data_IF_296693115946
#
_entry.id   IF_296693115946
#
_cell.length_a   1.000
_cell.length_b   1.000
_cell.length_c   1.000
_cell.angle_alpha   90.00
_cell.angle_beta   90.00
_cell.angle_gamma   90.00
#
_symmetry.space_group_name_H-M   'P 1'
#
loop_
_entity.id
_entity.type
_entity.pdbx_description
1 polymer ?
#
# COMPACT_ATOMS: atom_id res chain seq x y z
N UNK A 1 41.28 -40.11 -15.03
CA UNK A 1 41.14 -39.02 -16.07
C UNK A 1 40.17 -39.62 -17.65
N UNK A 2 40.32 -40.59 -17.43
CA UNK A 2 39.97 -41.15 -19.17
C UNK A 2 38.41 -40.82 -19.46
N UNK A 3 37.46 -40.65 -18.58
CA UNK A 3 35.99 -40.34 -18.54
C UNK A 3 35.72 -39.01 -18.78
N UNK A 4 36.51 -37.89 -18.69
CA UNK A 4 36.23 -36.61 -19.09
C UNK A 4 36.51 -36.86 -20.87
N UNK A 5 36.99 -37.63 -21.51
CA UNK A 5 37.46 -37.15 -23.15
C UNK A 5 36.45 -38.12 -23.61
N UNK A 6 35.44 -38.36 -22.97
CA UNK A 6 34.52 -39.60 -24.13
C UNK A 6 33.72 -38.10 -24.70
N UNK A 7 33.57 -37.67 -25.86
CA UNK A 7 32.47 -37.06 -26.40
C UNK A 7 30.61 -37.68 -26.03
N UNK A 8 30.13 -36.67 -25.88
CA UNK A 8 28.89 -36.74 -25.80
C UNK A 8 28.69 -38.30 -24.23
N UNK A 9 29.08 -38.31 -23.31
CA UNK A 9 29.22 -39.29 -22.77
C UNK A 9 28.72 -38.21 -21.19
N UNK A 10 27.50 -38.33 -20.63
CA UNK A 10 26.89 -37.25 -19.77
C UNK A 10 27.92 -37.59 -18.29
N UNK A 11 28.53 -37.14 -17.56
CA UNK A 11 29.26 -36.86 -16.80
C UNK A 11 28.90 -36.49 -15.22
N UNK A 12 28.13 -37.27 -14.28
CA UNK A 12 27.61 -37.21 -12.98
C UNK A 12 28.54 -35.93 -12.00
N UNK A 13 27.54 -35.66 -11.19
CA UNK A 13 28.67 -34.14 -10.63
C UNK A 13 27.33 -33.84 -9.55
N UNK A 14 28.20 -33.99 -8.36
CA UNK A 14 27.82 -33.73 -7.10
C UNK A 14 28.29 -32.82 -6.60
N UNK A 15 28.16 -31.41 -5.90
CA UNK A 15 28.86 -30.52 -4.75
C UNK A 15 27.82 -29.85 -3.52
N UNK A 16 28.22 -29.72 -2.42
CA UNK A 16 28.28 -28.64 -1.32
C UNK A 16 28.82 -27.76 -0.74
N UNK A 17 28.07 -26.58 -1.71
CA UNK A 17 28.88 -25.19 -1.19
C UNK A 17 28.45 -24.23 -0.15
N UNK A 18 29.73 -23.65 0.70
CA UNK A 18 29.30 -22.88 1.36
C UNK A 18 30.01 -21.52 1.39
N UNK A 19 29.32 -20.31 0.94
CA UNK A 19 30.24 -19.20 1.18
C UNK A 19 29.47 -17.91 1.92
N UNK A 20 29.71 -17.45 3.04
CA UNK A 20 28.99 -16.83 4.14
C UNK A 20 28.20 -17.56 4.67
N UNK A 21 26.21 -16.99 4.75
CA UNK A 21 25.47 -17.78 5.10
C UNK A 21 24.70 -18.19 3.93
N UNK A 22 25.44 -18.27 2.64
CA UNK A 22 24.94 -19.07 1.49
C UNK A 22 25.48 -20.46 1.24
N UNK A 23 24.28 -21.21 0.78
CA UNK A 23 24.56 -22.63 0.94
C UNK A 23 23.95 -22.87 -1.05
N UNK A 24 24.88 -23.55 -1.63
CA UNK A 24 24.39 -24.05 -3.34
C UNK A 24 24.84 -25.39 -3.05
N UNK A 25 23.48 -26.33 -3.41
CA UNK A 25 24.29 -27.63 -3.62
C UNK A 25 23.35 -28.49 -4.77
N UNK A 26 24.11 -29.01 -5.23
CA UNK A 26 23.14 -29.88 -6.76
C UNK A 26 24.02 -31.35 -6.88
N UNK A 27 22.89 -32.31 -7.55
CA UNK A 27 23.60 -33.17 -8.13
C UNK A 27 22.87 -33.43 -9.12
N UNK A 28 23.92 -34.22 -10.46
CA UNK A 28 22.70 -34.32 -11.78
C UNK A 28 23.98 -34.63 -13.01
N UNK A 29 23.68 -34.22 -14.00
CA UNK A 29 25.08 -34.46 -15.04
C UNK A 29 25.51 -33.57 -15.90
N UNK A 30 26.69 -33.10 -16.02
CA UNK A 30 27.47 -32.47 -17.23
C UNK A 30 27.33 -32.73 -18.48
N UNK A 31 26.74 -32.54 -19.58
CA UNK A 31 26.46 -32.84 -20.98
C UNK A 31 27.94 -32.24 -21.61
N UNK A 32 28.90 -33.11 -22.08
CA UNK A 32 30.31 -32.53 -22.80
C UNK A 32 31.03 -31.72 -21.73
N UNK A 33 31.31 -32.10 -20.97
CA UNK A 33 32.39 -31.57 -19.61
C UNK A 33 33.19 -30.42 -20.77
N UNK A 34 34.47 -30.85 -21.54
CA UNK A 34 34.91 -30.28 -22.19
C UNK A 34 34.64 -28.91 -23.23
N UNK A 35 33.83 -29.26 -23.73
CA UNK A 35 32.58 -27.97 -24.38
C UNK A 35 31.61 -27.27 -23.29
N UNK A 36 31.49 -27.35 -22.35
CA UNK A 36 30.18 -27.36 -21.40
C UNK A 36 29.09 -27.30 -21.83
N UNK A 37 28.74 -28.07 -22.96
CA UNK A 37 27.48 -28.11 -23.74
C UNK A 37 25.83 -28.14 -22.88
N UNK A 38 26.15 -28.35 -21.82
CA UNK A 38 25.00 -28.06 -21.01
C UNK A 38 24.70 -29.07 -19.84
N UNK A 39 23.84 -28.41 -18.87
CA UNK A 39 23.97 -29.09 -17.46
C UNK A 39 22.79 -29.55 -17.13
N UNK A 40 22.22 -30.44 -16.23
CA UNK A 40 20.64 -30.90 -16.11
C UNK A 40 21.55 -30.61 -14.48
N UNK A 41 20.89 -30.33 -13.78
CA UNK A 41 21.33 -30.45 -12.07
C UNK A 41 19.61 -30.24 -11.36
N UNK A 42 19.59 -30.79 -10.70
CA UNK A 42 18.84 -30.81 -9.11
C UNK A 42 19.69 -29.76 -8.21
N UNK A 43 18.77 -28.62 -8.28
CA UNK A 43 19.76 -27.38 -7.24
C UNK A 43 18.67 -27.26 -6.33
N UNK A 44 20.10 -26.63 -4.90
CA UNK A 44 19.43 -26.28 -3.64
C UNK A 44 19.55 -24.92 -3.47
N UNK A 45 19.21 -23.98 -3.08
CA UNK A 45 19.59 -22.33 -2.73
C UNK A 45 19.16 -22.80 -1.34
N UNK A 46 19.92 -21.98 -0.52
CA UNK A 46 19.37 -20.82 1.00
C UNK A 46 20.47 -20.02 1.14
N UNK A 47 19.90 -18.65 1.55
CA UNK A 47 20.39 -17.52 1.94
C UNK A 47 20.19 -16.95 2.90
N UNK A 48 20.40 -15.66 3.52
CA UNK A 48 19.89 -15.16 4.27
C UNK A 48 18.88 -13.87 3.83
N UNK A 49 18.96 -13.53 2.05
CA UNK A 49 18.67 -12.84 1.35
C UNK A 49 19.06 -13.21 0.29
N UNK A 50 18.18 -12.91 -0.69
CA UNK A 50 18.21 -13.04 -2.59
C UNK A 50 19.08 -12.22 -2.71
N UNK A 51 19.35 -11.31 -2.27
CA UNK A 51 20.27 -9.90 -2.98
C UNK A 51 21.72 -10.51 -2.38
N UNK A 52 21.77 -11.26 -2.07
CA UNK A 52 23.57 -12.16 -1.32
C UNK A 52 23.28 -12.74 -2.57
N UNK A 53 22.72 -13.20 -3.30
CA UNK A 53 22.96 -14.16 -4.85
C UNK A 53 24.11 -13.46 -5.55
N UNK A 54 23.25 -12.20 -6.02
CA UNK A 54 25.06 -11.77 -6.65
C UNK A 54 25.80 -11.54 -7.06
N UNK A 55 26.77 -11.96 -6.02
CA UNK A 55 28.25 -12.26 -5.67
C UNK A 55 28.72 -13.52 -5.78
N UNK A 56 27.95 -14.54 -6.43
CA UNK A 56 27.81 -15.80 -6.31
C UNK A 56 27.53 -16.10 -8.09
N UNK A 57 26.03 -15.93 -8.25
CA UNK A 57 25.65 -15.34 -9.85
C UNK A 57 25.20 -14.93 -11.09
N UNK A 58 25.83 -13.33 -10.22
CA UNK A 58 25.77 -12.79 -11.59
C UNK A 58 24.55 -11.80 -11.49
N UNK A 59 23.06 -12.62 -11.25
CA UNK A 59 21.72 -12.69 -11.07
C UNK A 59 21.76 -11.43 -9.82
N UNK A 60 21.00 -10.04 -10.14
CA UNK A 60 20.39 -9.44 -9.49
C UNK A 60 19.07 -9.76 -9.07
N UNK A 61 19.15 -10.29 -7.44
CA UNK A 61 17.65 -10.40 -6.94
C UNK A 61 17.38 -9.29 -5.93
N UNK A 62 16.19 -8.75 -5.55
CA UNK A 62 16.07 -7.67 -4.39
C UNK A 62 16.43 -8.58 -2.74
N UNK A 63 16.43 -7.62 -2.08
CA UNK A 63 16.54 -8.32 -0.44
C UNK A 63 15.54 -8.82 -0.08
N UNK A 64 15.91 -9.58 0.68
CA UNK A 64 14.33 -10.46 1.03
C UNK A 64 15.18 -11.10 2.67
N UNK A 65 14.02 -11.99 3.45
CA UNK A 65 14.14 -12.52 4.86
C UNK A 65 14.74 -13.86 4.34
N UNK A 66 15.32 -14.58 4.57
CA UNK A 66 15.82 -15.91 4.60
C UNK A 66 14.93 -16.84 3.32
N UNK A 67 15.91 -17.19 2.91
CA UNK A 67 15.24 -18.30 1.86
C UNK A 67 15.75 -19.50 1.50
N UNK A 68 14.81 -20.57 0.86
CA UNK A 68 15.20 -22.01 0.49
C UNK A 68 14.46 -22.25 -1.00
N UNK A 69 15.48 -22.49 -1.96
CA UNK A 69 14.37 -23.11 -3.08
C UNK A 69 15.44 -24.97 -3.43
N UNK A 70 14.47 -25.52 -3.98
CA UNK A 70 14.61 -26.74 -4.70
C UNK A 70 14.31 -26.80 -6.53
N UNK A 71 14.69 -27.10 -7.01
CA UNK A 71 14.40 -27.40 -8.19
C UNK A 71 15.08 -27.84 -9.18
N UNK A 72 14.66 -28.22 -10.85
CA UNK A 72 15.88 -28.71 -11.42
C UNK A 72 16.20 -27.74 -12.99
N UNK A 73 17.62 -27.31 -12.69
CA UNK A 73 18.01 -26.33 -13.44
C UNK A 73 18.86 -26.95 -14.62
N UNK A 74 18.33 -26.66 -15.69
CA UNK A 74 18.89 -26.99 -17.56
C UNK A 74 19.71 -25.57 -18.04
N UNK A 75 21.32 -25.58 -17.97
CA UNK A 75 21.78 -24.54 -18.35
C UNK A 75 22.05 -25.14 -19.94
N UNK A 76 21.96 -24.28 -20.87
CA UNK A 76 22.68 -24.37 -21.91
C UNK A 76 23.93 -23.31 -21.72
N UNK A 77 25.47 -23.48 -21.58
CA UNK A 77 26.36 -22.35 -21.92
C UNK A 77 27.31 -22.24 -22.54
N UNK A 78 26.89 -20.97 -23.32
CA UNK A 78 27.86 -20.61 -24.01
C UNK A 78 28.50 -19.46 -23.99
N UNK A 79 30.06 -19.68 -24.01
CA UNK A 79 31.20 -18.70 -23.77
C UNK A 79 31.01 -17.43 -24.50
N UNK A 80 30.63 -17.77 -26.04
CA UNK A 80 30.73 -16.95 -26.95
C UNK A 80 29.65 -16.02 -27.13
N UNK A 81 28.58 -17.10 -26.92
CA UNK A 81 27.47 -16.32 -27.62
C UNK A 81 26.36 -15.63 -25.85
N UNK A 82 25.78 -16.70 -25.78
CA UNK A 82 24.55 -16.00 -24.60
C UNK A 82 24.25 -17.83 -23.92
N UNK A 83 24.54 -17.56 -22.48
CA UNK A 83 24.39 -18.92 -21.47
C UNK A 83 22.66 -18.85 -21.37
N UNK A 84 22.05 -19.99 -21.34
CA UNK A 84 20.64 -19.93 -20.54
C UNK A 84 20.80 -20.83 -19.49
N UNK A 85 20.21 -20.33 -18.62
CA UNK A 85 20.09 -20.96 -17.53
C UNK A 85 18.67 -21.45 -16.70
N UNK A 86 17.74 -22.60 -17.42
CA UNK A 86 16.39 -22.57 -16.67
C UNK A 86 15.46 -23.25 -15.93
N UNK A 87 15.74 -22.15 -14.48
CA UNK A 87 15.24 -23.44 -13.56
C UNK A 87 13.66 -23.75 -12.97
N UNK A 88 13.27 -24.55 -13.55
CA UNK A 88 12.27 -25.32 -13.65
C UNK A 88 11.40 -25.84 -12.10
N UNK A 89 10.26 -25.55 -12.52
CA UNK A 89 8.98 -25.91 -11.50
C UNK A 89 10.00 -25.80 -9.88
N UNK A 90 10.86 -25.07 -9.49
CA UNK A 90 11.23 -24.93 -8.30
C UNK A 90 10.47 -24.33 -7.24
N UNK A 91 10.55 -25.46 -6.51
CA UNK A 91 9.81 -24.85 -4.95
C UNK A 91 10.53 -24.37 -3.49
N UNK A 92 10.22 -23.67 -3.03
CA UNK A 92 11.17 -22.96 -1.86
C UNK A 92 9.77 -22.01 -0.95
N UNK A 93 11.18 -21.40 -0.31
CA UNK A 93 10.37 -20.58 0.97
C UNK A 93 11.40 -19.40 0.72
N UNK A 94 10.04 -17.95 1.32
CA UNK A 94 11.36 -16.57 1.40
C UNK A 94 10.31 -16.40 2.67
N UNK A 95 11.34 -16.44 4.04
CA UNK A 95 10.68 -16.09 5.37
C UNK A 95 9.82 -16.94 5.44
N UNK A 96 8.46 -16.95 5.61
CA UNK A 96 7.71 -17.99 6.31
C UNK A 96 6.76 -18.33 4.87
N UNK A 97 6.87 -17.23 3.50
CA UNK A 97 6.10 -16.91 2.54
C UNK A 97 6.62 -18.51 1.40
N UNK A 98 5.71 -19.22 0.99
CA UNK A 98 6.03 -20.66 -0.11
C UNK A 98 6.13 -19.27 -1.23
N UNK A 99 7.35 -20.07 -2.26
CA UNK A 99 7.73 -19.32 -3.71
C UNK A 99 7.63 -21.18 -4.36
N UNK A 100 7.21 -20.72 -5.72
CA UNK A 100 6.87 -21.87 -6.53
C UNK A 100 7.33 -20.87 -8.24
N UNK A 101 7.85 -22.29 -8.82
CA UNK A 101 7.82 -20.84 -10.33
C UNK A 101 8.64 -21.73 -11.09
N UNK A 102 8.96 -21.21 -12.36
CA UNK A 102 9.73 -21.53 -13.47
C UNK A 102 10.60 -20.03 -13.87
N UNK A 103 11.73 -19.83 -13.96
CA UNK A 103 12.94 -18.80 -14.15
C UNK A 103 13.79 -19.15 -15.59
N UNK A 104 13.93 -18.18 -16.39
CA UNK A 104 14.80 -18.18 -17.60
C UNK A 104 15.60 -17.08 -17.34
N UNK A 105 17.01 -17.42 -17.04
CA UNK A 105 18.11 -16.35 -16.72
C UNK A 105 18.95 -16.45 -17.96
N UNK A 106 18.80 -15.34 -19.21
CA UNK A 106 19.60 -15.36 -20.12
C UNK A 106 21.00 -14.54 -19.85
N UNK A 107 22.12 -15.02 -20.09
CA UNK A 107 23.26 -13.96 -20.16
C UNK A 107 23.59 -13.42 -21.58
N UNK A 108 23.93 -12.26 -21.80
CA UNK A 108 24.45 -11.35 -23.19
C UNK A 108 24.51 -9.93 -22.79
N UNK A 109 24.95 -9.57 -23.76
CA UNK A 109 24.86 -7.88 -24.04
C UNK A 109 23.71 -7.36 -24.78
N UNK A 110 23.49 -5.82 -24.33
CA UNK A 110 24.04 -5.43 -23.11
C UNK A 110 24.17 -5.89 -21.88
N UNK A 111 22.86 -6.62 -21.71
CA UNK A 111 22.76 -6.83 -20.43
C UNK A 111 21.81 -8.25 -20.48
N UNK A 112 22.34 -8.89 -19.37
CA UNK A 112 21.30 -10.21 -19.03
C UNK A 112 19.93 -9.89 -19.09
N UNK A 113 18.91 -10.98 -19.10
CA UNK A 113 17.50 -11.21 -18.64
C UNK A 113 17.01 -12.09 -18.01
N UNK A 114 16.16 -11.65 -17.08
CA UNK A 114 15.40 -12.47 -16.28
C UNK A 114 14.11 -12.85 -17.14
N UNK A 115 13.57 -13.80 -17.12
CA UNK A 115 12.26 -13.74 -17.19
C UNK A 115 11.20 -15.33 -16.93
N UNK A 116 10.17 -15.13 -16.45
CA UNK A 116 9.04 -16.63 -15.77
C UNK A 116 7.93 -16.05 -15.18
N UNK A 117 7.84 -17.41 -14.71
CA UNK A 117 6.34 -16.89 -13.30
C UNK A 117 6.73 -17.53 -12.12
N UNK A 118 6.29 -16.88 -11.50
CA UNK A 118 6.37 -17.13 -9.71
C UNK A 118 5.09 -16.72 -9.25
N UNK A 119 4.88 -17.94 -8.37
CA UNK A 119 3.75 -18.32 -7.65
C UNK A 119 3.74 -18.20 -5.88
N UNK A 120 3.14 -18.18 -5.16
CA UNK A 120 3.22 -17.96 -3.52
C UNK A 120 1.69 -18.57 -3.72
N UNK A 121 1.35 -19.40 -3.25
CA UNK A 121 0.13 -20.42 -2.27
C UNK A 121 -0.57 -19.23 -1.24
N UNK A 122 0.78 -19.23 -0.04
CA UNK A 122 0.65 -18.56 1.16
C UNK A 122 1.58 -17.94 0.82
N UNK A 123 1.47 -16.14 1.05
CA UNK A 123 2.43 -15.19 0.80
C UNK A 123 2.09 -13.91 2.51
N UNK A 124 3.08 -14.03 2.71
CA UNK A 124 2.81 -13.15 4.36
C UNK A 124 3.50 -12.04 3.84
N UNK A 125 2.71 -10.37 3.88
CA UNK A 125 2.90 -9.09 3.61
C UNK A 125 4.00 -9.02 4.31
N UNK A 126 4.58 -9.39 5.52
CA UNK A 126 5.57 -9.01 6.32
C UNK A 126 6.88 -9.11 5.52
N UNK A 127 7.02 -10.57 4.44
CA UNK A 127 8.09 -11.12 3.67
C UNK A 127 8.27 -9.73 2.47
N UNK A 128 7.31 -9.58 2.05
CA UNK A 128 7.11 -8.63 1.09
C UNK A 128 8.03 -7.19 1.81
N UNK A 129 8.18 -6.61 2.96
CA UNK A 129 8.57 -5.50 3.52
C UNK A 129 9.23 -5.16 2.94
N UNK A 130 10.59 -5.76 2.92
CA UNK A 130 11.89 -5.22 2.05
C UNK A 130 11.93 -4.46 0.87
N UNK A 131 10.79 -5.39 0.09
CA UNK A 131 10.57 -5.15 -1.28
C UNK A 131 9.89 -3.80 -1.28
N UNK A 132 9.22 -3.57 -0.54
CA UNK A 132 8.38 -1.89 -0.44
C UNK A 132 8.84 -0.90 0.79
N UNK A 133 9.93 -1.48 1.27
CA UNK A 133 10.70 0.31 2.49
C UNK A 133 10.02 -0.54 3.24
N UNK A 134 9.45 -1.59 3.66
CA UNK A 134 8.71 -2.04 5.57
C UNK A 134 9.51 -3.02 5.79
N UNK A 135 9.61 -2.16 7.08
CA UNK A 135 9.60 -3.30 8.39
C UNK A 135 9.52 -4.63 7.90
N UNK A 136 10.32 -5.59 7.59
CA UNK A 136 9.95 -7.17 7.77
C UNK A 136 9.22 -7.44 9.04
N UNK A 137 8.65 -8.42 9.66
CA UNK A 137 8.45 -8.79 10.64
C UNK A 137 9.38 -9.54 11.65
N UNK A 138 9.09 -10.39 12.08
CA UNK A 138 9.90 -11.82 12.88
C UNK A 138 10.88 -12.36 11.61
N UNK A 139 12.35 -11.99 12.12
CA UNK A 139 13.12 -12.22 10.56
C UNK A 139 13.90 -11.12 10.29
N UNK A 140 13.25 -9.92 10.44
CA UNK A 140 14.09 -8.79 9.89
C UNK A 140 15.17 -8.53 10.54
N UNK A 141 15.83 -8.67 11.58
CA UNK A 141 16.91 -8.62 12.00
C UNK A 141 17.96 -9.33 10.99
N UNK A 142 17.85 -10.19 10.29
CA UNK A 142 18.64 -10.52 9.42
C UNK A 142 18.87 -10.14 7.99
N UNK A 143 17.81 -9.73 7.96
CA UNK A 143 17.64 -8.14 6.48
C UNK A 143 17.99 -6.84 6.92
N UNK A 144 17.80 -6.39 7.69
CA UNK A 144 18.39 -5.44 8.59
C UNK A 144 19.79 -5.38 8.48
N UNK A 145 20.70 -6.41 9.43
CA UNK A 145 21.59 -6.84 8.82
C UNK A 145 22.82 -7.26 7.97
N UNK A 146 21.96 -7.30 6.81
CA UNK A 146 22.51 -7.62 5.31
C UNK A 146 22.86 -5.87 4.46
N UNK A 147 21.27 -5.30 5.29
CA UNK A 147 21.28 -3.83 4.60
C UNK A 147 22.02 -3.08 5.42
N UNK A 148 22.50 -2.97 6.94
CA UNK A 148 23.47 -2.37 7.75
C UNK A 148 25.16 -3.18 6.86
N UNK A 149 25.52 -4.19 6.42
CA UNK A 149 26.26 -4.45 6.06
C UNK A 149 26.90 -3.50 4.61
N UNK A 150 25.78 -3.53 4.08
CA UNK A 150 26.09 -2.87 3.15
C UNK A 150 25.62 -1.24 2.95
N UNK A 151 25.69 -1.15 4.01
CA UNK A 151 25.95 0.73 4.53
C UNK A 151 24.33 1.51 4.35
N UNK A 152 23.85 0.76 4.14
CA UNK A 152 22.16 1.49 3.43
C UNK A 152 21.39 1.51 4.95
N UNK A 153 22.04 2.29 5.62
CA UNK A 153 20.98 3.34 7.01
C UNK A 153 20.01 3.86 6.19
N UNK A 154 19.11 3.65 5.69
CA UNK A 154 17.40 4.16 5.71
C UNK A 154 17.00 3.55 6.91
N UNK A 155 16.63 4.91 7.76
CA UNK A 155 15.92 4.81 9.35
C UNK A 155 14.33 5.43 9.17
N UNK A 156 13.40 4.83 9.03
CA UNK A 156 12.09 5.35 9.06
C UNK A 156 11.78 5.93 10.14
N UNK A 157 12.10 7.72 10.00
CA UNK A 157 11.60 8.57 10.52
C UNK A 157 10.47 7.87 11.83
N UNK A 158 10.63 8.58 13.29
CA UNK A 158 9.93 8.43 14.56
C UNK A 158 8.53 9.38 13.90
N UNK A 159 7.72 8.46 14.40
CA UNK A 159 5.99 9.58 13.86
C UNK A 159 5.65 9.12 12.48
N UNK A 160 6.92 8.83 11.48
CA UNK A 160 5.91 8.66 9.78
C UNK A 160 5.87 7.01 9.33
N UNK A 161 4.44 7.26 9.13
CA UNK A 161 3.83 6.20 8.14
C UNK A 161 4.00 5.03 6.92
N UNK A 162 4.56 6.45 5.73
CA UNK A 162 5.47 6.48 4.82
C UNK A 162 6.55 5.70 4.36
N UNK A 163 6.91 4.87 3.58
CA UNK A 163 8.53 4.21 3.66
C UNK A 163 9.59 5.19 3.14
N UNK A 164 10.24 5.35 4.02
CA UNK A 164 11.70 6.14 3.32
C UNK A 164 12.84 5.40 2.86
N UNK A 165 12.71 4.06 2.74
CA UNK A 165 14.04 3.83 2.00
C UNK A 165 14.03 4.11 0.74
N UNK A 166 14.93 3.46 0.24
CA UNK A 166 15.56 3.83 -0.71
C UNK A 166 15.27 3.06 -2.09
N UNK A 167 14.74 3.26 -2.98
CA UNK A 167 14.92 2.42 -4.28
C UNK A 167 16.22 2.29 -4.14
N UNK A 168 17.18 1.06 -4.84
CA UNK A 168 18.23 1.20 -5.06
C UNK A 168 18.57 1.36 -6.86
N UNK A 169 17.89 2.50 -7.36
CA UNK A 169 18.02 2.49 -9.05
C UNK A 169 19.29 2.77 -9.82
N UNK A 170 20.24 2.37 -8.91
CA UNK A 170 21.64 2.25 -10.10
C UNK A 170 21.98 0.62 -10.15
N UNK A 171 21.16 0.27 -9.52
CA UNK A 171 21.38 -1.60 -9.37
C UNK A 171 20.14 -2.03 -11.17
N UNK A 172 19.28 -1.15 -10.98
CA UNK A 172 18.35 -1.25 -12.26
C UNK A 172 18.40 -1.07 -13.50
N UNK A 173 20.04 -0.80 -13.75
CA UNK A 173 20.62 -1.10 -14.73
C UNK A 173 21.38 -2.34 -15.66
N UNK A 174 21.68 -3.22 -14.55
CA UNK A 174 22.62 -3.99 -14.22
C UNK A 174 21.86 -5.58 -15.37
N UNK A 175 20.40 -5.31 -15.35
CA UNK A 175 19.66 -6.52 -15.79
C UNK A 175 18.08 -6.38 -16.27
N UNK A 176 17.88 -6.70 -17.10
CA UNK A 176 16.17 -7.13 -17.63
C UNK A 176 15.43 -7.64 -16.87
N UNK A 177 14.38 -7.84 -16.95
CA UNK A 177 13.51 -8.27 -16.03
C UNK A 177 12.21 -8.37 -16.47
N UNK A 178 11.35 -9.88 -16.98
CA UNK A 178 10.10 -10.04 -17.13
C UNK A 178 9.43 -10.99 -16.39
N UNK A 179 8.73 -10.54 -15.87
CA UNK A 179 8.50 -11.73 -14.44
C UNK A 179 6.67 -11.20 -13.92
N UNK A 180 6.11 -12.43 -14.46
CA UNK A 180 4.85 -12.88 -13.93
C UNK A 180 4.65 -13.10 -12.24
N UNK A 181 4.19 -12.31 -11.44
CA UNK A 181 4.03 -13.06 -10.00
C UNK A 181 2.56 -13.20 -9.50
N UNK A 182 2.28 -14.00 -8.48
CA UNK A 182 1.29 -14.06 -8.37
C UNK A 182 1.20 -14.58 -6.89
N UNK A 183 0.35 -14.00 -5.98
CA UNK A 183 -0.02 -14.38 -4.68
C UNK A 183 -1.54 -14.84 -4.32
N UNK A 184 -2.05 -16.05 -3.92
CA UNK A 184 -3.32 -16.54 -4.24
C UNK A 184 -3.58 -16.07 -2.73
N UNK A 185 -2.97 -16.09 -1.05
CA UNK A 185 -3.50 -15.83 -0.21
C UNK A 185 -2.78 -15.26 0.29
N UNK A 186 -3.10 -13.73 0.78
CA UNK A 186 -2.52 -13.07 1.39
C UNK A 186 -2.41 -13.03 3.20
N UNK A 187 -1.28 -13.81 3.55
CA UNK A 187 -1.28 -13.03 5.50
C UNK A 187 -0.77 -11.82 5.85
N UNK A 188 -1.88 -10.94 6.09
CA UNK A 188 -1.81 -9.61 6.75
C UNK A 188 -1.81 -9.85 7.77
N UNK A 189 -1.47 -8.98 9.04
CA UNK A 189 -1.43 -8.65 10.10
C UNK A 189 -3.32 -7.89 10.13
N UNK A 190 -3.43 -7.23 11.59
CA UNK A 190 -4.85 -7.03 11.67
C UNK A 190 -4.87 -5.48 11.45
N UNK A 191 -3.93 -4.67 10.54
CA UNK A 191 -3.55 -3.74 10.16
C UNK A 191 -4.42 -3.29 8.61
N UNK A 192 -4.15 -4.36 7.70
CA UNK A 192 -4.65 -4.19 6.01
C UNK A 192 -5.38 -5.29 5.54
N UNK A 193 -6.61 -5.31 4.99
CA UNK A 193 -6.92 -6.27 4.60
C UNK A 193 -6.76 -7.09 3.14
N UNK A 194 -5.64 -6.93 2.78
CA UNK A 194 -5.63 -7.48 1.47
C UNK A 194 -5.43 -9.13 0.94
N UNK A 195 -6.00 -9.28 0.05
CA UNK A 195 -6.55 -10.76 -0.26
C UNK A 195 -5.49 -11.37 -1.41
N UNK A 196 -5.46 -11.50 -2.55
CA UNK A 196 -4.98 -12.04 -3.51
C UNK A 196 -3.95 -10.81 -3.82
N UNK A 197 -2.61 -10.88 -5.22
CA UNK A 197 -1.75 -10.22 -5.26
C UNK A 197 -1.34 -11.03 -6.93
N UNK A 198 -1.81 -9.94 -8.11
CA UNK A 198 -1.21 -10.84 -9.03
C UNK A 198 -0.09 -9.56 -9.75
N UNK A 199 1.04 -9.29 -10.58
CA UNK A 199 1.48 -8.44 -11.38
C UNK A 199 2.71 -8.81 -12.18
N UNK A 200 2.81 -7.78 -13.51
CA UNK A 200 3.54 -8.30 -14.71
C UNK A 200 4.57 -7.55 -14.24
N UNK A 201 5.75 -7.47 -13.38
CA UNK A 201 7.13 -6.83 -13.43
C UNK A 201 7.90 -6.66 -14.85
N UNK A 202 7.70 -5.89 -14.73
CA UNK A 202 8.70 -5.54 -16.23
C UNK A 202 9.89 -4.35 -15.94
N UNK A 203 10.69 -5.04 -15.97
CA UNK A 203 12.31 -4.28 -16.14
C UNK A 203 12.80 -4.23 -17.25
N UNK A 204 12.83 -2.76 -17.99
CA UNK A 204 13.93 -2.81 -19.32
C UNK A 204 14.54 -1.33 -19.25
N UNK A 205 16.26 -1.76 -19.48
CA UNK A 205 16.97 -0.54 -19.18
C UNK A 205 16.25 0.71 -18.41
N UNK A 206 16.66 0.14 -16.72
CA UNK A 206 16.52 0.64 -15.70
C UNK A 206 14.66 1.20 -15.36
N UNK A 207 13.77 1.19 -16.60
CA UNK A 207 12.73 1.62 -17.00
C UNK A 207 11.56 0.05 -16.06
N UNK A 208 11.60 0.57 -14.82
CA UNK A 208 10.40 -0.29 -14.37
C UNK A 208 9.15 -0.59 -14.00
N UNK A 209 8.41 -1.38 -14.61
CA UNK A 209 6.51 -1.08 -14.82
C UNK A 209 6.31 -2.24 -14.24
N UNK A 210 5.01 -1.73 -13.42
CA UNK A 210 4.01 -3.11 -12.70
C UNK A 210 2.88 -2.78 -13.20
N UNK A 211 2.57 -3.83 -14.59
CA UNK A 211 1.27 -3.43 -15.34
C UNK A 211 0.55 -4.77 -16.01
N UNK A 212 0.03 -5.01 -15.29
CA UNK A 212 -0.94 -4.54 -14.28
C UNK A 212 -0.41 -5.42 -12.94
N UNK A 213 -0.44 -4.05 -12.12
CA UNK A 213 -0.63 -4.72 -10.34
C UNK A 213 -1.86 -4.91 -9.82
N UNK A 214 -2.65 -6.42 -9.25
CA UNK A 214 -3.55 -6.17 -8.83
C UNK A 214 -3.91 -6.70 -7.96
N UNK A 215 -4.86 -6.72 -6.73
CA UNK A 215 -5.02 -7.16 -5.61
C UNK A 215 -6.16 -7.07 -4.72
N UNK A 216 -6.79 -8.24 -3.97
CA UNK A 216 -7.96 -7.82 -3.14
C UNK A 216 -7.61 -6.87 -1.68
N UNK A 217 -8.66 -5.81 -1.59
CA UNK A 217 -8.66 -5.26 -0.13
C UNK A 217 -9.65 -4.79 0.00
N UNK A 218 -9.84 -5.19 1.77
CA UNK A 218 -11.27 -5.09 1.97
C UNK A 218 -13.40 -5.37 1.42
N UNK A 219 -13.03 -6.32 1.27
CA UNK A 219 -13.84 -7.22 0.05
C UNK A 219 -13.84 -7.06 -1.29
N UNK A 220 -13.20 -5.79 -1.50
CA UNK A 220 -13.18 -5.01 -3.07
C UNK A 220 -11.88 -5.52 -3.58
N UNK A 221 -11.41 -4.66 -5.04
CA UNK A 221 -10.66 -4.86 -5.51
C UNK A 221 -9.70 -3.64 -6.16
N UNK A 222 -8.39 -3.56 -6.01
CA UNK A 222 -7.78 -2.47 -5.98
C UNK A 222 -6.88 -2.89 -7.49
N UNK A 223 -6.68 -1.98 -8.81
CA UNK A 223 -6.05 -2.27 -9.95
C UNK A 223 -4.83 -0.87 -10.37
N UNK A 224 -3.89 -1.30 -10.32
CA UNK A 224 -2.90 -0.06 -10.40
C UNK A 224 -1.37 -0.42 -11.78
N UNK A 225 -1.51 0.51 -12.80
CA UNK A 225 0.00 0.45 -13.04
C UNK A 225 0.81 1.12 -12.87
N UNK A 226 1.79 0.90 -12.04
CA UNK A 226 2.54 1.63 -11.51
C UNK A 226 3.86 1.98 -12.36
N UNK A 227 4.80 3.14 -13.24
CA UNK A 227 5.75 3.18 -13.65
C UNK A 227 6.70 3.70 -13.61
N UNK A 228 8.18 3.49 -13.29
CA UNK A 228 9.39 3.64 -12.29
C UNK A 228 10.49 4.22 -13.64
N UNK A 229 10.92 5.35 -13.43
CA UNK A 229 12.01 5.21 -14.66
C UNK A 229 13.22 5.79 -14.12
N UNK A 230 13.72 4.34 -13.40
CA UNK A 230 15.36 4.69 -12.22
C UNK A 230 16.47 5.05 -13.14
N UNK A 231 15.88 5.43 -14.57
CA UNK A 231 17.65 6.09 -15.49
C UNK A 231 17.57 7.81 -15.31
N UNK A 232 16.60 7.99 -14.54
CA UNK A 232 16.22 9.23 -13.79
C UNK A 232 17.09 9.60 -12.73
N UNK A 233 17.65 10.78 -12.35
CA UNK A 233 17.82 11.26 -10.71
C UNK A 233 17.42 13.21 -10.74
N UNK A 234 16.57 13.00 -9.76
CA UNK A 234 16.04 11.97 -8.90
C UNK A 234 14.77 10.80 -9.76
N UNK A 235 14.61 9.80 -9.32
CA UNK A 235 13.85 9.09 -10.15
C UNK A 235 12.18 9.48 -10.29
N UNK A 236 12.04 9.16 -11.59
CA UNK A 236 10.24 9.76 -11.96
C UNK A 236 9.50 8.46 -11.71
N UNK A 237 8.31 8.85 -11.18
CA UNK A 237 7.34 8.08 -10.53
C UNK A 237 5.58 8.33 -11.66
N UNK A 238 5.31 7.32 -11.65
CA UNK A 238 3.48 7.52 -11.95
C UNK A 238 3.16 6.33 -11.74
N UNK A 239 1.75 6.61 -11.80
CA UNK A 239 0.52 5.43 -10.62
C UNK A 239 -0.78 6.02 -10.98
N UNK A 240 -1.29 4.92 -11.86
CA UNK A 240 -2.54 5.16 -12.07
C UNK A 240 -3.18 3.81 -11.80
N UNK A 241 -4.27 4.72 -10.51
CA UNK A 241 -4.95 3.55 -9.41
C UNK A 241 -6.70 3.89 -9.80
N UNK A 242 -7.46 2.11 -9.39
CA UNK A 242 -8.68 2.19 -9.43
C UNK A 242 -8.65 1.22 -7.96
N UNK A 243 -9.45 1.72 -7.51
CA UNK A 243 -10.49 1.31 -6.44
C UNK A 243 -11.94 0.73 -6.62
N UNK A 244 -12.27 -0.47 -6.37
CA UNK A 244 -13.48 -0.68 -6.64
C UNK A 244 -14.21 -1.11 -5.55
N UNK A 245 -15.55 -1.48 -4.84
CA UNK A 245 -16.35 -2.21 -3.91
C UNK A 245 -15.46 -2.35 -2.35
N UNK A 246 -14.75 -1.16 -2.27
CA UNK A 246 -13.92 -1.42 -1.33
C UNK A 246 -14.73 -1.11 0.19
N UNK A 247 -14.96 -2.26 1.28
CA UNK A 247 -16.06 -2.12 1.76
C UNK A 247 -15.61 -1.37 3.07
N UNK A 248 -16.17 -0.57 3.85
CA UNK A 248 -15.72 0.48 4.69
C UNK A 248 -15.43 -0.16 6.17
N UNK A 249 -16.92 -1.16 6.53
CA UNK A 249 -16.08 -1.60 7.60
C UNK A 249 -14.31 -2.49 7.67
N UNK A 250 -14.43 -3.46 6.28
CA UNK A 250 -13.28 -4.05 6.64
C UNK A 250 -11.68 -3.04 6.28
N UNK A 251 -11.92 -1.98 5.80
CA UNK A 251 -10.58 -0.78 5.75
C UNK A 251 -10.37 -0.25 7.48
N UNK A 252 -11.61 -0.26 8.23
CA UNK A 252 -11.08 0.19 9.56
C UNK A 252 -11.31 -0.98 10.80
N UNK A 253 -10.64 -2.07 10.72
CA UNK A 253 -11.42 -2.79 11.28
C UNK A 253 -11.33 -2.86 13.07
N UNK A 254 -10.26 -1.77 12.96
CA UNK A 254 -10.12 -1.64 14.74
C UNK A 254 -10.67 -0.39 15.18
N UNK A 255 -11.48 0.33 14.36
CA UNK A 255 -12.48 1.49 14.82
C UNK A 255 -13.62 0.74 15.04
N UNK A 256 -13.79 0.69 16.25
CA UNK A 256 -15.85 -0.65 16.94
C UNK A 256 -16.57 0.70 16.45
N UNK A 257 -16.49 1.93 16.29
CA UNK A 257 -17.79 2.69 15.66
C UNK A 257 -17.67 2.63 13.79
N UNK A 258 -16.55 1.68 13.46
CA UNK A 258 -16.63 1.88 12.20
C UNK A 258 -17.42 0.22 11.83
N UNK A 259 -17.46 -0.46 12.77
CA UNK A 259 -17.89 -2.30 13.08
C UNK A 259 -19.83 -2.11 12.34
N UNK A 260 -19.91 -1.09 12.24
CA UNK A 260 -21.29 -0.80 12.14
C UNK A 260 -21.76 0.33 10.96
N UNK A 261 -20.52 0.52 10.36
CA UNK A 261 -20.52 1.55 8.85
C UNK A 261 -20.84 0.03 8.13
N UNK A 262 -22.07 0.61 7.06
CA UNK A 262 -22.22 -0.52 5.44
C UNK A 262 -21.62 0.78 4.69
N UNK A 263 -20.92 0.14 3.54
CA UNK A 263 -20.95 1.33 2.31
C UNK A 263 -19.64 0.99 1.48
N UNK A 264 -20.04 0.52 0.34
CA UNK A 264 -18.82 0.65 -0.74
C UNK A 264 -18.40 1.87 -1.14
N UNK A 265 -17.14 1.82 -0.90
CA UNK A 265 -15.59 3.10 -1.56
C UNK A 265 -15.41 2.46 -2.84
N UNK A 266 -15.27 3.41 -3.83
CA UNK A 266 -15.11 3.43 -5.47
C UNK A 266 -13.96 4.48 -5.39
N UNK A 267 -13.05 4.06 -6.14
CA UNK A 267 -11.68 5.11 -6.62
C UNK A 267 -10.99 5.54 -7.31
N UNK A 268 -10.60 6.61 -7.76
CA UNK A 268 -9.53 6.37 -9.23
C UNK A 268 -8.78 7.52 -8.59
N UNK A 269 -7.74 7.35 -8.65
CA UNK A 269 -6.06 8.08 -8.27
C UNK A 269 -5.21 8.62 -9.92
N UNK A 270 -4.87 9.56 -10.09
CA UNK A 270 -3.84 9.92 -11.32
C UNK A 270 -2.58 10.45 -10.25
N UNK A 271 -1.63 10.27 -9.97
CA UNK A 271 -0.17 10.59 -8.87
C UNK A 271 0.85 10.48 -10.25
N UNK A 272 1.65 11.55 -10.12
CA UNK A 272 3.01 11.95 -10.33
C UNK A 272 3.72 12.31 -9.54
N UNK A 273 5.09 11.69 -9.49
CA UNK A 273 5.98 12.15 -8.38
C UNK A 273 7.40 12.10 -8.72
N UNK A 274 8.36 12.43 -7.66
CA UNK A 274 9.65 12.60 -7.98
C UNK A 274 10.22 12.05 -6.78
N UNK A 275 11.21 11.12 -7.01
CA UNK A 275 12.31 10.78 -5.66
C UNK A 275 12.21 9.13 -5.71
N UNK A 276 13.42 9.14 -4.76
CA UNK A 276 13.42 7.26 -4.58
C UNK A 276 13.29 6.28 -3.91
N UNK A 277 12.32 6.67 -2.48
CA UNK A 277 11.48 6.26 -2.01
C UNK A 277 9.81 7.04 -1.72
N UNK A 278 9.16 5.49 -1.59
CA UNK A 278 7.57 5.85 -1.45
C UNK A 278 6.89 7.03 -0.95
N UNK A 279 8.13 7.52 -0.09
CA UNK A 279 7.35 8.47 0.67
C UNK A 279 7.98 9.83 0.10
N UNK A 280 9.43 9.74 -0.76
CA UNK A 280 9.55 11.04 -1.30
C UNK A 280 8.65 11.06 -2.53
N UNK A 281 8.49 10.13 -3.34
CA UNK A 281 7.43 10.11 -4.52
C UNK A 281 6.01 10.22 -4.17
N UNK A 282 5.76 10.71 -2.75
CA UNK A 282 4.27 10.78 -2.41
C UNK A 282 4.48 12.15 -2.19
N UNK A 283 5.58 12.51 -1.56
CA UNK A 283 5.83 14.15 -1.00
C UNK A 283 5.96 14.87 -1.68
N UNK A 284 6.51 14.51 -2.94
CA UNK A 284 6.72 15.37 -3.91
C UNK A 284 5.66 15.09 -5.33
N UNK A 285 4.63 14.85 -5.49
CA UNK A 285 3.61 14.16 -6.27
C UNK A 285 2.84 15.61 -6.55
N UNK A 286 2.24 15.47 -7.90
CA UNK A 286 1.12 16.19 -8.55
C UNK A 286 0.24 15.24 -8.57
N UNK A 287 -1.60 15.64 -8.51
CA UNK A 287 -2.36 14.55 -9.20
C UNK A 287 -3.55 14.72 -8.95
N UNK A 288 -4.46 13.71 -8.77
CA UNK A 288 -5.63 13.49 -8.62
C UNK A 288 -6.11 12.29 -8.12
N UNK A 289 -6.65 12.62 -6.99
CA UNK A 289 -7.50 11.32 -5.77
C UNK A 289 -9.77 11.75 -6.06
N UNK A 290 -9.81 10.74 -6.80
CA UNK A 290 -11.43 10.80 -6.73
C UNK A 290 -12.12 9.39 -5.92
N UNK A 291 -12.47 9.47 -4.92
CA UNK A 291 -13.83 8.42 -4.23
C UNK A 291 -15.21 8.87 -3.96
N UNK A 292 -15.64 7.80 -4.31
CA UNK A 292 -17.07 8.10 -4.66
C UNK A 292 -17.98 6.80 -3.57
N UNK A 293 -18.75 7.04 -2.78
CA UNK A 293 -19.86 6.11 -2.30
C UNK A 293 -21.02 6.34 -2.73
N UNK A 294 -21.79 5.56 -3.11
CA UNK A 294 -23.59 6.02 -3.94
C UNK A 294 -24.53 5.65 -2.21
N UNK A 295 -24.53 4.62 -1.39
CA UNK A 295 -25.55 4.46 -0.28
C UNK A 295 -24.16 3.92 0.64
N UNK A 296 -25.08 4.31 1.82
CA UNK A 296 -23.81 3.42 3.02
C UNK A 296 -24.72 3.43 4.19
N UNK A 297 -24.58 3.00 5.24
CA UNK A 297 -25.40 3.03 6.82
C UNK A 297 -24.15 3.18 7.19
N UNK A 298 -24.43 4.06 8.71
CA UNK A 298 -23.30 5.03 9.70
C UNK A 298 -23.93 4.75 10.92
N UNK A 299 -23.05 4.64 11.89
CA UNK A 299 -23.33 4.49 13.42
C UNK A 299 -23.92 5.84 13.86
N UNK A 300 -25.41 5.44 13.98
CA UNK A 300 -25.95 6.57 14.79
C UNK A 300 -25.01 7.33 15.65
N UNK A 301 -24.49 6.95 16.87
CA UNK A 301 -23.61 7.43 17.72
C UNK A 301 -22.43 7.81 17.38
N UNK A 302 -21.68 7.24 16.21
CA UNK A 302 -20.91 8.42 15.13
C UNK A 302 -20.97 9.75 14.57
N UNK A 303 -22.39 9.67 14.34
CA UNK A 303 -23.07 11.25 13.80
C UNK A 303 -23.43 11.80 15.10
N UNK A 304 -23.67 11.60 15.65
CA UNK A 304 -24.16 12.58 16.95
C UNK A 304 -22.78 12.69 17.98
N UNK A 305 -21.95 12.52 17.50
CA UNK A 305 -20.24 12.77 17.97
C UNK A 305 -20.56 13.86 16.95
N UNK A 306 -20.31 13.18 15.95
CA UNK A 306 -20.03 14.76 14.82
C UNK A 306 -21.24 16.19 14.98
N UNK A 307 -22.83 15.49 15.57
CA UNK A 307 -23.11 16.62 15.61
C UNK A 307 -22.97 17.11 17.25
N UNK A 308 -22.25 16.78 17.75
CA UNK A 308 -21.93 17.16 19.29
C UNK A 308 -23.15 17.37 20.06
N UNK A 309 -23.73 15.92 19.78
CA UNK A 309 -24.93 16.39 20.68
C UNK A 309 -24.72 15.46 21.74
N UNK A 310 -23.96 15.79 22.77
CA UNK A 310 -23.68 14.51 24.02
C UNK A 310 -25.06 13.81 24.91
N UNK A 311 -26.06 14.57 24.92
CA UNK A 311 -27.28 14.34 25.42
C UNK A 311 -27.74 12.70 24.75
N UNK A 312 -27.79 12.67 23.34
CA UNK A 312 -28.44 11.35 22.61
C UNK A 312 -27.35 10.38 22.77
N UNK A 313 -26.05 10.68 22.73
CA UNK A 313 -24.48 10.02 22.74
C UNK A 313 -24.61 8.96 23.99
N UNK A 314 -25.39 10.03 24.63
CA UNK A 314 -25.31 9.13 26.44
C UNK A 314 -26.27 7.98 26.19
N UNK A 315 -27.58 8.21 25.62
CA UNK A 315 -29.21 7.66 25.70
C UNK A 315 -28.31 6.13 24.03
N UNK A 316 -27.99 6.78 23.45
CA UNK A 316 -27.19 5.90 22.51
C UNK A 316 -26.20 4.34 23.03
N UNK A 317 -25.36 5.11 23.80
CA UNK A 317 -24.25 4.23 24.33
C UNK A 317 -25.03 3.39 25.72
N UNK A 318 -26.59 3.59 26.22
CA UNK A 318 -26.92 2.37 27.31
C UNK A 318 -27.95 1.60 26.57
N UNK A 319 -28.73 2.17 25.63
CA UNK A 319 -29.99 1.69 24.60
C UNK A 319 -29.50 0.93 23.65
N UNK A 320 -28.46 1.17 22.55
CA UNK A 320 -27.87 0.26 21.40
C UNK A 320 -27.73 1.53 20.51
N UNK A 321 -27.20 1.72 19.25
CA UNK A 321 -26.34 2.50 18.41
C UNK A 321 -27.49 2.09 16.77
N UNK A 322 -28.57 3.15 17.13
CA UNK A 322 -29.04 3.09 15.32
C UNK A 322 -28.09 3.19 14.23
N UNK A 323 -28.77 2.94 13.16
CA UNK A 323 -28.13 3.66 11.82
C UNK A 323 -28.91 4.48 11.27
N UNK A 324 -27.60 5.32 10.47
CA UNK A 324 -28.25 6.63 9.75
C UNK A 324 -27.39 6.25 8.25
N UNK A 325 -28.71 6.47 7.51
CA UNK A 325 -28.40 6.42 6.26
C UNK A 325 -27.39 7.90 5.72
N UNK A 326 -26.59 7.23 4.88
CA UNK A 326 -25.87 7.85 3.89
C UNK A 326 -25.99 8.11 2.61
N UNK A 327 -26.68 9.23 1.73
CA UNK A 327 -26.95 9.08 0.51
C UNK A 327 -26.11 9.00 -0.13
N UNK A 328 -25.03 9.54 -0.09
CA UNK A 328 -23.78 9.58 -1.12
C UNK A 328 -22.20 10.09 -0.16
N UNK A 329 -21.23 9.89 -0.52
CA UNK A 329 -19.98 10.23 0.00
C UNK A 329 -19.38 10.59 -0.98
N UNK A 330 -18.56 11.85 -1.25
CA UNK A 330 -17.69 12.21 -2.33
C UNK A 330 -16.39 13.20 -2.07
N UNK A 331 -15.29 12.76 -3.01
CA UNK A 331 -13.64 13.42 -2.30
C UNK A 331 -13.69 13.60 -4.06
N UNK A 332 -12.64 15.04 -4.37
CA UNK A 332 -12.49 15.04 -5.38
C UNK A 332 -10.93 16.04 -4.96
N UNK A 333 -9.91 15.63 -4.46
CA UNK A 333 -8.89 16.37 -4.22
C UNK A 333 -7.71 16.10 -5.29
N UNK A 334 -7.09 17.53 -5.36
CA UNK A 334 -6.30 17.98 -6.08
C UNK A 334 -4.81 17.61 -5.40
N UNK A 335 -3.85 17.21 -5.91
CA UNK A 335 -2.83 16.97 -5.41
C UNK A 335 -1.92 17.79 -6.07
N UNK A 336 -0.80 18.80 -5.20
CA UNK A 336 0.45 19.87 -5.70
C UNK A 336 1.59 19.45 -4.57
N UNK A 337 2.36 19.06 -5.25
CA UNK A 337 3.75 19.06 -4.55
C UNK A 337 4.10 18.43 -3.51
N UNK A 338 2.79 17.12 -3.42
CA UNK A 338 2.30 15.96 -2.21
C UNK A 338 1.46 16.71 -1.43
N UNK A 339 1.01 17.67 -1.15
CA UNK A 339 -0.53 18.46 -0.46
C UNK A 339 -1.83 18.06 -1.31
N UNK A 340 -2.55 17.24 -0.13
CA UNK A 340 -3.74 16.95 -1.28
C UNK A 340 -4.76 17.98 -0.67
N UNK A 341 -5.54 19.00 -1.10
CA UNK A 341 -6.74 19.45 -1.17
C UNK A 341 -8.07 19.10 -1.80
N UNK A 342 -8.75 18.92 -1.08
CA UNK A 342 -10.16 18.99 -1.27
C UNK A 342 -10.76 20.23 -2.18
N UNK A 343 -11.34 19.65 -3.33
CA UNK A 343 -12.14 20.56 -3.78
C UNK A 343 -13.47 20.68 -3.49
N UNK A 344 -13.94 19.03 -3.12
CA UNK A 344 -15.13 18.62 -3.32
C UNK A 344 -14.41 17.57 -1.98
N UNK A 345 -15.11 17.78 -1.05
CA UNK A 345 -15.31 16.08 0.28
C UNK A 345 -16.37 16.41 0.68
N UNK A 346 -17.24 15.62 0.54
CA UNK A 346 -18.66 16.20 1.05
C UNK A 346 -19.79 14.46 1.67
N UNK A 347 -19.80 14.58 2.75
CA UNK A 347 -21.25 13.45 3.19
C UNK A 347 -22.61 13.98 3.15
N UNK A 348 -23.45 13.40 2.56
CA UNK A 348 -25.20 13.48 2.24
C UNK A 348 -25.20 12.39 3.14
N UNK A 349 -26.10 13.01 4.10
CA UNK A 349 -26.51 11.33 5.06
C UNK A 349 -28.45 12.37 5.30
N UNK A 350 -29.30 11.37 5.40
CA UNK A 350 -30.33 11.84 5.66
C UNK A 350 -30.89 12.72 6.85
N UNK A 351 -29.86 13.15 7.57
CA UNK A 351 -29.94 14.47 8.88
C UNK A 351 -29.48 15.33 8.95
N UNK A 352 -27.71 15.35 8.10
CA UNK A 352 -27.26 16.16 7.97
C UNK A 352 -26.17 16.53 6.32
N UNK A 353 -25.69 17.64 6.19
CA UNK A 353 -24.65 17.48 4.87
C UNK A 353 -23.59 17.85 5.35
N UNK A 354 -22.64 16.87 5.67
CA UNK A 354 -20.97 17.14 6.26
C UNK A 354 -19.65 17.42 5.12
N UNK A 355 -19.64 18.90 5.12
CA UNK A 355 -18.83 19.19 4.56
C UNK A 355 -16.80 19.65 4.92
N UNK A 356 -16.22 18.82 4.31
CA UNK A 356 -14.88 18.78 4.77
C UNK A 356 -14.12 19.59 4.11
N UNK A 357 -13.24 20.29 4.82
CA UNK A 357 -11.92 21.63 4.01
C UNK A 357 -10.69 21.32 4.89
N UNK A 358 -9.32 21.55 4.47
CA UNK A 358 -8.13 21.84 4.79
C UNK A 358 -7.06 20.91 3.71
N UNK A 359 -6.31 20.19 4.33
CA UNK A 359 -5.17 19.42 3.72
C UNK A 359 -4.63 18.34 4.53
N UNK A 360 -3.98 17.71 3.59
CA UNK A 360 -3.27 16.50 3.79
C UNK A 360 -2.20 16.60 3.35
N UNK A 361 -0.86 16.60 3.68
CA UNK A 361 0.46 16.35 3.46
C UNK A 361 0.74 15.17 3.33
N UNK A 362 1.36 14.84 2.12
CA UNK A 362 2.22 13.28 2.11
C UNK A 362 3.73 13.93 2.50
N UNK A 363 4.05 15.11 1.94
CA UNK A 363 5.42 15.61 2.31
C UNK A 363 5.70 15.90 3.42
N UNK A 364 4.66 15.99 4.15
CA UNK A 364 4.99 16.09 6.09
C UNK A 364 4.25 15.29 6.50
N UNK A 365 3.69 14.02 6.38
CA UNK A 365 2.93 13.43 6.82
C UNK A 365 1.71 14.27 7.98
N UNK A 366 1.01 15.14 7.38
CA UNK A 366 0.48 16.09 8.31
C UNK A 366 -0.69 16.12 8.04
N UNK A 367 -2.46 15.64 8.89
CA UNK A 367 -3.35 16.70 8.60
C UNK A 367 -3.61 17.83 9.36
N UNK A 368 -4.53 18.74 8.63
CA UNK A 368 -5.63 19.51 8.92
C UNK A 368 -6.52 19.63 8.05
N UNK A 369 -7.26 18.74 8.73
CA UNK A 369 -8.93 19.00 8.50
C UNK A 369 -9.87 19.48 8.98
N UNK A 370 -10.77 20.38 8.52
CA UNK A 370 -12.11 20.98 9.16
C UNK A 370 -13.19 20.43 8.86
N UNK A 371 -13.98 19.47 9.76
CA UNK A 371 -15.47 19.30 9.53
C UNK A 371 -16.43 20.12 9.81
N UNK A 372 -17.46 20.52 8.81
CA UNK A 372 -18.75 20.98 9.10
C UNK A 372 -19.64 20.79 9.02
N UNK A 373 -20.35 20.06 10.43
CA UNK A 373 -21.75 19.72 9.83
C UNK A 373 -23.06 20.31 9.96
N UNK A 374 -23.90 20.44 8.64
CA UNK A 374 -25.04 21.26 8.71
C UNK A 374 -26.13 20.74 8.31
N UNK A 375 -26.97 20.41 9.41
CA UNK A 375 -28.07 19.78 9.42
C UNK A 375 -29.45 19.87 8.51
N UNK A 376 -30.34 19.17 8.17
CA UNK A 376 -31.29 19.27 7.26
C UNK A 376 -32.32 19.31 7.98
N UNK A 377 -32.58 19.48 9.83
CA UNK A 377 -33.87 19.21 10.13
C UNK A 377 -33.47 19.84 11.51
N UNK A 378 -34.63 20.82 12.04
CA UNK A 378 -34.17 21.58 13.21
C UNK A 378 -33.91 20.70 14.11
N UNK A 379 -32.98 20.91 15.13
CA UNK A 379 -32.58 20.33 16.16
C UNK A 379 -32.53 21.20 17.38
N UNK A 380 -33.09 20.57 19.17
CA UNK A 380 -33.05 21.29 19.84
C UNK A 380 -32.24 21.22 20.87
N UNK A 381 -31.34 21.86 21.03
CA UNK A 381 -29.53 21.55 21.50
C UNK A 381 -28.44 21.39 21.04
N UNK A 382 -27.49 21.91 19.82
CA UNK A 382 -26.94 21.78 19.11
C UNK A 382 -25.38 22.71 19.39
N UNK A 383 -24.58 22.38 19.62
CA UNK A 383 -22.98 22.61 19.66
C UNK A 383 -22.86 22.56 18.18
N UNK A 384 -22.87 23.55 17.55
CA UNK A 384 -22.57 24.08 15.26
C UNK A 384 -21.30 24.34 15.88
N UNK A 385 -20.33 23.91 16.30
CA UNK A 385 -18.47 24.12 16.20
C UNK A 385 -18.28 23.13 15.23
N UNK A 386 -17.14 23.60 14.19
CA UNK A 386 -16.67 22.45 13.03
C UNK A 386 -15.95 21.65 14.31
N UNK A 387 -15.45 20.48 13.48
CA UNK A 387 -14.76 19.80 14.22
C UNK A 387 -13.34 20.02 13.44
N UNK A 388 -12.21 19.21 14.13
CA UNK A 388 -10.93 19.26 13.17
C UNK A 388 -10.86 17.67 13.08
N UNK A 389 -9.51 17.52 12.84
CA UNK A 389 -9.12 16.32 12.26
C UNK A 389 -7.42 16.67 12.03
N UNK A 390 -6.26 16.81 13.04
CA UNK A 390 -4.95 17.44 13.44
C UNK A 390 -4.09 16.09 13.66
N UNK A 391 -3.11 16.94 13.49
CA UNK A 391 -1.62 16.23 13.71
C UNK A 391 -0.95 15.39 12.40
N UNK A 392 -0.47 13.83 13.17
CA UNK A 392 0.46 13.22 12.18
C UNK A 392 -0.67 12.23 11.38
N UNK A 393 -0.21 11.44 10.09
CA UNK A 393 -0.61 10.56 9.84
C UNK A 393 -0.58 9.34 10.74
N UNK A 394 0.37 9.24 11.51
CA UNK A 394 0.55 8.19 12.87
C UNK A 394 -0.64 7.87 13.82
N UNK A 395 -0.77 9.82 14.29
CA UNK A 395 -1.40 9.54 15.23
C UNK A 395 -2.37 11.39 15.08
N UNK A 396 -3.28 11.13 14.33
CA UNK A 396 -4.64 11.75 14.00
C UNK A 396 -4.93 11.62 15.28
N UNK A 397 -5.58 13.48 15.38
CA UNK A 397 -6.16 13.67 16.30
C UNK A 397 -7.20 14.85 16.27
N UNK A 398 -8.46 13.65 16.86
CA UNK A 398 -9.88 14.62 16.31
C UNK A 398 -10.27 15.28 17.38
N UNK A 399 -10.88 16.41 17.29
CA UNK A 399 -11.48 17.28 18.25
C UNK A 399 -12.58 18.72 18.01
N UNK A 400 -12.69 19.37 19.12
CA UNK A 400 -14.34 20.46 18.41
C UNK A 400 -13.42 21.78 18.50
N UNK A 401 -13.80 22.65 17.58
CA UNK A 401 -13.12 23.69 17.81
C UNK A 401 -13.92 24.66 18.98
N UNK A 402 -13.13 25.44 19.80
CA UNK A 402 -13.80 25.31 21.15
C UNK A 402 -13.89 27.14 20.51
N UNK A 403 -13.39 27.54 20.41
CA UNK A 403 -13.63 29.30 19.69
C UNK A 403 -15.49 29.96 19.85
N UNK A 404 -16.32 28.83 18.57
CA UNK A 404 -17.54 29.22 18.29
C UNK A 404 -18.60 28.53 19.75
N UNK A 405 -18.10 28.17 20.48
CA UNK A 405 -19.03 26.94 21.80
C UNK A 405 -18.36 28.00 23.05
N UNK A 406 -17.37 29.22 23.18
CA UNK A 406 -17.63 29.71 23.99
C UNK A 406 -17.92 31.38 23.59
N UNK A 407 -18.01 31.32 22.37
CA UNK A 407 -18.85 32.72 22.01
C UNK A 407 -20.48 32.90 22.29
N UNK A 408 -21.10 31.26 22.40
CA UNK A 408 -22.65 30.94 22.16
C UNK A 408 -22.83 30.57 23.88
N UNK A 409 -21.88 30.43 24.37
CA UNK A 409 -21.82 30.00 26.23
C UNK A 409 -22.07 31.84 26.73
N UNK A 410 -21.20 32.01 26.29
CA UNK A 410 -21.42 33.75 26.60
C UNK A 410 -22.75 34.27 26.36
N UNK A 411 -22.79 34.30 25.30
CA UNK A 411 -24.70 34.73 24.75
C UNK A 411 -25.53 33.83 25.76
N UNK A 412 -25.22 32.57 25.76
CA UNK A 412 -26.46 32.13 26.48
C UNK A 412 -26.58 32.47 27.60
N UNK A 413 -25.60 32.56 28.67
CA UNK A 413 -25.49 32.90 29.71
C UNK A 413 -26.15 34.20 30.15
N UNK A 414 -25.72 35.24 29.02
CA UNK A 414 -26.14 36.78 29.08
C UNK A 414 -27.64 36.29 28.48
N UNK A 415 -28.14 35.97 27.97
CA UNK A 415 -29.67 35.79 27.60
C UNK A 415 -30.23 35.41 28.79
N UNK A 416 -29.66 34.34 29.79
CA UNK A 416 -30.25 34.01 30.95
C UNK A 416 -30.29 34.55 32.10
N UNK A 417 -29.40 35.92 32.28
CA UNK A 417 -29.58 36.78 33.11
C UNK A 417 -30.34 38.04 32.27
N UNK A 418 -31.01 37.79 31.51
CA UNK A 418 -31.49 39.64 31.18
C UNK A 418 -32.83 39.43 30.66
N UNK A 419 -32.97 37.87 30.53
CA UNK A 419 -34.60 37.48 29.48
C UNK A 419 -35.53 36.42 30.41
N UNK A 420 -35.02 35.67 30.96
CA UNK A 420 -35.30 34.54 31.52
C UNK A 420 -34.23 33.22 30.96
N UNK A 421 -34.40 31.92 31.45
CA UNK A 421 -33.66 30.56 31.40
C UNK A 421 -34.29 29.92 30.38
N UNK A 422 -36.00 30.43 30.11
CA UNK A 422 -35.90 29.97 28.63
C UNK A 422 -35.56 30.53 27.55
N UNK A 423 -35.26 31.66 27.34
CA UNK A 423 -34.96 32.70 26.61
C UNK A 423 -33.31 32.29 26.55
N UNK A 424 -32.80 31.28 27.01
CA UNK A 424 -31.13 31.09 27.01
C UNK A 424 -31.12 29.71 25.57
N UNK A 425 -32.11 28.96 25.71
CA UNK A 425 -32.47 28.13 24.71
C UNK A 425 -32.77 28.46 23.52
N UNK A 426 -33.53 29.14 23.01
CA UNK A 426 -33.54 30.09 21.65
C UNK A 426 -32.14 30.03 20.90
N UNK A 427 -30.67 30.65 22.08
CA UNK A 427 -29.72 30.85 21.33
C UNK A 427 -29.12 28.92 20.85
N UNK A 428 -29.71 28.03 21.29
CA UNK A 428 -29.05 26.88 21.15
C UNK A 428 -30.40 26.04 20.11
N UNK A 429 -30.89 26.53 19.41
CA UNK A 429 -32.21 26.33 18.60
C UNK A 429 -31.26 26.44 16.96
N UNK A 430 -31.55 25.74 16.05
CA UNK A 430 -30.76 25.89 14.72
C UNK A 430 -31.98 25.18 13.17
N UNK A 431 -32.39 26.52 12.80
CA UNK A 431 -33.44 26.25 11.94
C UNK A 431 -32.66 25.46 10.98
N UNK A 432 -33.16 24.47 9.99
CA UNK A 432 -33.08 23.82 9.02
C UNK A 432 -32.03 24.35 7.48
N UNK A 433 -31.24 24.04 7.06
CA UNK A 433 -30.77 24.56 6.09
C UNK A 433 -30.07 23.18 5.11
N UNK A 434 -30.70 23.90 3.93
CA UNK A 434 -30.59 22.72 2.67
C UNK A 434 -31.58 22.03 2.35
N UNK A 435 -31.93 21.58 0.94
CA UNK A 435 -32.59 20.46 0.87
C UNK A 435 -32.10 19.35 0.54
N UNK A 436 -33.39 17.98 1.29
CA UNK A 436 -33.62 16.77 1.20
C UNK A 436 -32.05 15.80 0.91
N UNK A 437 -31.85 15.81 -0.20
CA UNK A 437 -30.80 15.15 -0.90
C UNK A 437 -29.74 15.77 -2.04
N UNK A 438 -28.55 16.11 -1.46
CA UNK A 438 -27.55 16.85 -2.06
C UNK A 438 -26.85 16.25 -3.50
N UNK A 439 -26.84 14.89 -3.28
CA UNK A 439 -25.76 14.08 -4.17
C UNK A 439 -25.74 14.37 -5.62
N UNK A 440 -27.44 14.35 -6.34
CA UNK A 440 -27.05 15.10 -7.57
C UNK A 440 -25.74 16.11 -7.95
N UNK A 441 -26.06 17.40 -6.82
CA UNK A 441 -25.58 18.09 -7.03
C UNK A 441 -23.72 18.00 -6.58
N UNK A 442 -23.56 17.05 -5.57
CA UNK A 442 -22.09 17.02 -5.50
C UNK A 442 -21.73 16.08 -6.67
N UNK A 443 -22.47 14.80 -7.40
CA UNK A 443 -22.28 13.99 -8.35
C UNK A 443 -21.27 14.93 -9.62
N UNK A 444 -22.54 15.93 -9.73
CA UNK A 444 -22.01 16.77 -11.05
C UNK A 444 -20.54 17.56 -10.80
N UNK A 445 -20.18 17.81 -9.88
CA UNK A 445 -19.22 18.56 -9.61
C UNK A 445 -18.03 17.95 -10.11
N UNK A 446 -18.07 16.53 -9.83
CA UNK A 446 -17.52 15.17 -10.06
C UNK A 446 -16.86 15.03 -10.86
N UNK A 447 -17.22 15.58 -12.05
CA UNK A 447 -17.41 15.08 -13.09
C UNK A 447 -16.39 16.25 -14.08
N UNK A 448 -16.75 17.50 -13.32
CA UNK A 448 -16.00 18.53 -13.88
C UNK A 448 -14.26 18.52 -13.60
#
# INVERSE_FOLDING_TARGET
MLALRGEGTPFPVQADFRSGNTRVAFDGVVNDPMKMGGVDLRLKFSGDSLGDLYELTGVLLPDTPPFETDGRLVAKIDTEKSSVFDYRGFNGRIGDSDIHGSLVYTTGKPRPKLEGDVESRQLRLADLGPLIGVDSGKGAEKSKRSEQKKGEKSVQPAGKVLPYDRFETDKWDVMDADVRFKGRRIEHGSSLPISDLSTHIILKNADLRLQPLKFGMAGGSIAANIHLEGDKKPMQGRADIQARRLKLKELMPDVELMQKTLGEMNGDAELRGSGNSVAALLGNSNGNLKLLMNDGLVSRNLMEIVGLNVGNYIVGAIFGDDEVRVNCAAANLNIANGVARPQIFAFDTENALINVTGTASFASEQLDLTIDPESKGIRIITLRSPLYVRGTFKNPQAGVKAGPLIARGAVAAALATLVTPAAALLALISPSEGEANQCRTILSQMKK
#
